data_IF_721898719694
#
_entry.id   IF_721898719694
#
_cell.length_a   1.000
_cell.length_b   1.000
_cell.length_c   1.000
_cell.angle_alpha   90.00
_cell.angle_beta   90.00
_cell.angle_gamma   90.00
#
_symmetry.space_group_name_H-M   'P 1'
#
loop_
_entity.id
_entity.type
_entity.pdbx_description
1 polymer ?
#
# COMPACT_ATOMS: atom_id res chain seq x y z
N UNK A 1 1.38 15.19 1.75
CA UNK A 1 1.63 15.70 0.70
C UNK A 1 -0.29 15.87 -0.30
N UNK A 2 -0.59 17.20 -0.61
CA UNK A 2 -1.89 17.68 -1.03
C UNK A 2 -2.25 17.05 -2.59
N UNK A 3 -3.34 16.48 -2.45
CA UNK A 3 -3.91 15.94 -3.51
C UNK A 3 -3.79 16.69 -5.62
N UNK A 4 -2.94 16.39 -6.10
CA UNK A 4 -2.78 17.36 -7.51
C UNK A 4 -3.49 17.83 -8.22
N UNK A 5 -4.82 17.09 -8.62
CA UNK A 5 -6.72 17.16 -8.53
C UNK A 5 -6.14 16.76 -10.25
N UNK A 6 -6.82 18.17 -11.16
CA UNK A 6 -6.41 17.39 -12.64
C UNK A 6 -5.25 17.74 -13.00
N UNK A 7 -4.31 18.47 -12.36
CA UNK A 7 -2.53 17.99 -12.56
C UNK A 7 -1.57 16.74 -11.97
N UNK A 8 -3.04 15.60 -11.63
CA UNK A 8 -2.33 14.35 -11.43
C UNK A 8 -1.56 13.65 -12.82
N UNK A 9 -0.63 12.88 -12.30
CA UNK A 9 0.19 12.51 -13.11
C UNK A 9 -0.43 11.17 -14.22
N UNK A 10 -1.08 11.36 -15.18
CA UNK A 10 -1.75 10.41 -15.85
C UNK A 10 -0.56 9.70 -17.28
N UNK A 11 -0.66 8.31 -17.33
CA UNK A 11 0.00 8.14 -18.28
C UNK A 11 -0.66 7.57 -19.56
N UNK A 12 -0.94 8.11 -20.59
CA UNK A 12 -1.60 7.83 -22.34
C UNK A 12 -1.14 6.46 -22.92
N UNK A 13 -2.12 5.67 -23.56
CA UNK A 13 -1.69 4.33 -24.07
C UNK A 13 -1.99 4.29 -24.81
N UNK A 14 -2.25 3.46 -26.33
CA UNK A 14 -2.89 3.27 -27.48
C UNK A 14 -2.01 4.83 -28.67
N UNK A 15 -3.22 4.24 -29.91
CA UNK A 15 -2.36 4.75 -31.46
C UNK A 15 -2.61 6.05 -30.86
N UNK A 16 -3.90 6.64 -30.28
CA UNK A 16 -4.17 8.28 -30.50
C UNK A 16 -3.41 9.21 -29.14
N UNK A 17 -2.52 8.25 -28.41
CA UNK A 17 -2.03 8.80 -27.17
C UNK A 17 -1.37 10.14 -27.21
N UNK A 18 -0.64 9.67 -28.53
CA UNK A 18 0.41 11.61 -29.20
C UNK A 18 -0.56 12.33 -29.87
N UNK A 19 -1.36 12.26 -30.54
CA UNK A 19 -2.23 13.03 -30.96
C UNK A 19 -3.39 13.60 -29.79
N UNK A 20 -3.72 13.12 -29.00
CA UNK A 20 -4.47 13.22 -27.72
C UNK A 20 -3.87 14.32 -26.70
N UNK A 21 -2.38 14.10 -26.43
CA UNK A 21 -1.87 14.73 -25.55
C UNK A 21 -1.91 16.30 -25.35
N UNK A 22 -1.48 17.39 -26.75
CA UNK A 22 -1.43 18.61 -26.61
C UNK A 22 -3.00 19.05 -26.43
N UNK A 23 -4.20 17.97 -26.65
CA UNK A 23 -5.84 18.60 -26.19
C UNK A 23 -5.34 17.96 -24.91
N UNK A 24 -5.29 17.20 -24.02
CA UNK A 24 -5.69 17.22 -22.60
C UNK A 24 -4.66 17.81 -22.17
N UNK A 25 -3.14 18.50 -22.45
CA UNK A 25 -2.80 19.44 -21.36
C UNK A 25 -3.40 20.73 -21.35
N UNK A 26 -4.12 21.14 -22.67
CA UNK A 26 -4.33 22.42 -22.78
C UNK A 26 -5.75 22.40 -22.06
N UNK A 27 -6.24 21.09 -22.03
CA UNK A 27 -7.42 21.08 -20.94
C UNK A 27 -7.44 21.52 -19.20
N UNK A 28 -5.73 21.23 -19.34
CA UNK A 28 -5.20 21.40 -17.57
C UNK A 28 -4.75 19.95 -17.20
N UNK A 29 -4.80 18.74 -17.96
CA UNK A 29 -4.00 17.65 -17.43
C UNK A 29 -2.22 18.13 -17.93
N UNK A 30 -1.84 18.68 -16.91
CA UNK A 30 -1.04 18.98 -16.82
C UNK A 30 0.67 17.86 -16.33
N UNK A 31 0.21 16.61 -15.98
CA UNK A 31 0.43 15.32 -15.84
C UNK A 31 0.44 14.51 -16.49
N UNK A 32 -0.67 14.83 -17.74
CA UNK A 32 -0.20 13.70 -19.09
C UNK A 32 0.92 13.68 -19.61
N UNK A 33 1.36 11.61 -19.81
CA UNK A 33 2.53 11.73 -20.81
C UNK A 33 2.35 10.74 -21.59
N UNK A 34 2.31 10.44 -22.82
CA UNK A 34 2.52 9.57 -23.93
C UNK A 34 3.51 8.00 -22.84
N UNK A 35 2.98 7.20 -22.93
CA UNK A 35 3.50 5.86 -22.04
C UNK A 35 3.91 5.06 -23.16
N UNK A 36 2.80 4.79 -24.15
CA UNK A 36 3.06 3.48 -25.24
C UNK A 36 1.74 4.11 -26.39
N UNK A 37 2.73 3.50 -27.82
CA UNK A 37 1.36 3.59 -28.77
C UNK A 37 0.19 2.07 -28.42
N UNK A 38 0.73 1.58 -27.65
CA UNK A 38 0.17 0.35 -27.67
C UNK A 38 -1.16 0.28 -26.21
N UNK A 39 -2.47 0.09 -26.90
CA UNK A 39 -3.05 -0.35 -25.61
C UNK A 39 -3.01 -1.73 -24.67
N UNK A 40 -3.23 -1.14 -23.31
CA UNK A 40 -2.99 -1.70 -22.40
C UNK A 40 -1.91 -1.61 -21.52
N UNK A 41 -0.38 -1.11 -22.21
CA UNK A 41 0.68 -1.00 -21.45
C UNK A 41 1.02 -0.14 -20.37
N UNK A 42 -0.07 1.10 -20.64
CA UNK A 42 0.14 2.50 -19.37
C UNK A 42 -0.74 1.23 -18.64
N UNK A 43 -1.97 1.06 -18.40
CA UNK A 43 -2.63 0.49 -17.39
C UNK A 43 -1.76 -0.88 -17.05
N UNK A 44 -1.20 -1.54 -17.60
CA UNK A 44 -0.32 -2.66 -16.92
C UNK A 44 0.84 -2.18 -16.08
N UNK A 45 1.57 -1.42 -16.66
CA UNK A 45 2.02 -0.23 -15.39
C UNK A 45 1.89 0.12 -14.19
N UNK A 46 0.87 0.63 -13.95
CA UNK A 46 -0.11 1.66 -13.39
C UNK A 46 -0.43 -0.08 -11.95
N UNK A 47 -1.18 -0.98 -12.87
CA UNK A 47 -1.27 -2.32 -11.87
C UNK A 47 0.05 -2.82 -11.30
N UNK A 48 1.35 -3.01 -12.21
CA UNK A 48 2.64 -3.70 -11.81
C UNK A 48 3.10 -2.86 -10.59
N UNK A 49 3.15 -1.29 -10.37
CA UNK A 49 3.46 -0.47 -9.41
C UNK A 49 2.41 0.07 -8.67
N UNK A 50 1.37 -0.94 -8.50
CA UNK A 50 0.24 -0.96 -7.24
C UNK A 50 0.44 -2.67 -6.61
N UNK A 51 1.37 -3.17 -6.78
CA UNK A 51 1.18 -4.80 -6.26
C UNK A 51 2.44 -4.29 -5.17
N UNK A 52 3.53 -3.66 -5.66
CA UNK A 52 4.41 -2.97 -4.66
C UNK A 52 4.64 -2.02 -3.86
N UNK A 53 3.65 -0.94 -4.32
CA UNK A 53 3.16 -0.12 -3.50
C UNK A 53 2.09 -0.57 -2.08
N UNK A 54 0.90 -1.39 -2.93
CA UNK A 54 0.32 -1.65 -1.50
C UNK A 54 0.62 -2.87 -0.97
N UNK A 55 1.54 -3.89 -1.24
CA UNK A 55 2.27 -5.16 -0.85
C UNK A 55 2.91 -4.41 0.25
N UNK A 56 3.53 -3.00 -0.11
CA UNK A 56 4.56 -2.83 1.15
C UNK A 56 3.79 -2.03 2.04
N UNK A 57 2.98 -1.48 1.89
CA UNK A 57 1.92 -0.82 2.86
C UNK A 57 0.86 -2.17 3.87
N UNK A 58 0.97 -3.25 3.46
CA UNK A 58 0.37 -4.41 4.23
C UNK A 58 1.52 -5.12 4.96
N UNK A 59 2.44 -5.29 4.60
CA UNK A 59 3.87 -5.58 4.89
C UNK A 59 4.36 -5.22 5.79
N UNK A 60 4.32 -3.45 5.73
CA UNK A 60 5.29 -2.71 7.08
C UNK A 60 3.52 -2.72 8.39
N UNK A 61 2.50 -2.53 7.61
CA UNK A 61 1.59 -3.02 9.56
C UNK A 61 1.52 -3.96 9.43
N UNK A 62 2.12 -5.48 8.73
CA UNK A 62 1.60 -7.22 9.50
C UNK A 62 2.93 -6.29 10.18
N UNK A 63 4.22 -6.75 9.90
CA UNK A 63 5.29 -6.59 10.76
C UNK A 63 5.87 -5.51 11.65
N UNK A 64 5.35 -4.15 11.69
CA UNK A 64 5.30 -3.63 12.76
C UNK A 64 4.40 -3.51 13.81
N UNK A 65 3.25 -4.22 13.36
CA UNK A 65 2.30 -4.83 14.81
C UNK A 65 2.84 -6.12 15.32
N UNK A 66 3.27 -6.31 14.61
CA UNK A 66 3.97 -7.81 15.37
C UNK A 66 4.80 -8.11 15.93
N UNK A 67 6.13 -7.17 15.57
CA UNK A 67 7.12 -6.42 16.08
C UNK A 67 6.56 -5.40 17.43
N UNK A 68 5.85 -5.00 16.82
CA UNK A 68 5.60 -3.67 18.21
C UNK A 68 4.70 -4.74 19.76
N UNK A 69 4.56 -5.36 19.31
CA UNK A 69 3.59 -6.90 20.26
C UNK A 69 4.58 -7.26 20.79
N UNK A 70 6.00 -7.91 20.41
CA UNK A 70 7.21 -7.76 20.89
C UNK A 70 8.38 -7.12 21.55
N UNK A 71 7.58 -6.26 21.62
CA UNK A 71 8.89 -5.03 21.68
C UNK A 71 10.05 -4.84 21.00
N UNK A 72 10.00 -5.30 19.74
CA UNK A 72 11.19 -5.35 18.51
C UNK A 72 11.19 -4.53 17.43
N UNK A 73 10.22 -3.42 17.69
CA UNK A 73 9.88 -2.60 16.44
C UNK A 73 11.25 -1.88 16.07
N UNK A 74 12.25 -1.04 17.31
CA UNK A 74 12.66 -0.61 16.71
C UNK A 74 14.24 -1.03 15.92
N UNK A 75 14.37 -2.41 16.14
CA UNK A 75 15.38 -3.34 16.05
C UNK A 75 14.89 -3.72 14.62
N UNK A 76 13.63 -3.74 14.20
CA UNK A 76 13.13 -3.87 12.82
C UNK A 76 13.19 -3.13 11.88
N UNK A 77 12.88 -1.76 12.16
CA UNK A 77 13.09 -0.28 11.75
C UNK A 77 14.46 -0.25 11.64
N UNK A 78 15.74 -0.31 12.26
CA UNK A 78 16.79 -0.27 12.29
C UNK A 78 17.37 -1.39 11.12
N UNK A 79 17.35 -2.05 11.12
CA UNK A 79 17.71 -3.36 9.95
C UNK A 79 17.07 -2.96 8.72
N UNK A 80 15.79 -1.98 8.54
CA UNK A 80 15.46 -1.61 7.50
C UNK A 80 16.38 -0.60 6.89
N UNK A 81 16.40 0.60 8.07
CA UNK A 81 17.53 1.63 7.69
C UNK A 81 18.66 1.28 7.05
N UNK A 82 19.51 0.05 7.28
CA UNK A 82 20.99 -0.89 6.93
C UNK A 82 20.68 -1.03 5.60
N UNK A 83 19.44 -1.52 5.36
CA UNK A 83 19.21 -2.05 3.93
C UNK A 83 18.50 -1.15 2.78
N UNK A 84 17.74 -0.25 3.02
CA UNK A 84 17.09 0.57 2.19
C UNK A 84 17.29 2.15 2.57
N UNK A 85 17.80 2.96 1.62
CA UNK A 85 18.16 4.45 1.85
C UNK A 85 16.92 4.58 1.75
N UNK A 86 16.15 5.00 2.65
CA UNK A 86 14.84 5.27 3.12
C UNK A 86 15.33 6.99 4.51
N UNK A 87 14.68 7.87 3.83
CA UNK A 87 15.47 8.65 5.23
C UNK A 87 14.83 8.58 6.57
N UNK A 88 13.74 8.38 6.39
CA UNK A 88 13.25 8.43 7.94
C UNK A 88 11.86 7.26 7.66
N UNK A 89 12.15 5.97 8.57
CA UNK A 89 11.74 4.57 8.45
C UNK A 89 10.06 4.16 9.03
N UNK A 90 10.27 5.65 10.03
CA UNK A 90 8.80 5.91 10.80
C UNK A 90 8.04 6.44 10.35
N UNK A 91 8.79 7.66 9.47
CA UNK A 91 7.79 8.48 9.12
C UNK A 91 6.85 7.50 7.82
N UNK A 92 7.89 7.44 6.93
CA UNK A 92 7.29 5.92 5.75
C UNK A 92 6.03 5.15 6.50
N UNK A 93 6.56 4.52 7.20
CA UNK A 93 6.18 3.54 7.74
C UNK A 93 4.38 3.93 8.48
N UNK A 94 4.59 4.84 8.96
CA UNK A 94 3.35 5.71 9.47
C UNK A 94 2.58 5.99 8.41
N UNK A 95 3.05 7.04 7.40
CA UNK A 95 2.32 7.14 6.26
C UNK A 95 1.72 5.82 5.98
N UNK A 96 2.43 4.64 5.36
CA UNK A 96 1.91 3.77 4.55
C UNK A 96 0.68 2.75 5.25
N UNK A 97 0.70 2.80 6.64
CA UNK A 97 -0.37 1.87 7.01
C UNK A 97 -1.41 2.94 7.37
N UNK A 98 -1.13 4.54 7.66
CA UNK A 98 -2.08 5.23 7.42
C UNK A 98 -3.19 5.50 6.26
N UNK A 99 -2.67 5.26 4.43
CA UNK A 99 -3.15 5.08 3.85
C UNK A 99 -4.73 4.15 3.94
N UNK A 100 -4.15 3.05 4.48
CA UNK A 100 -5.09 1.43 4.64
C UNK A 100 -5.61 2.12 5.40
N UNK A 101 -5.41 3.01 7.40
CA UNK A 101 -6.41 2.74 7.77
C UNK A 101 -7.50 4.01 7.36
N UNK A 102 -6.84 4.96 6.01
CA UNK A 102 -8.25 6.31 6.31
C UNK A 102 -9.01 5.30 5.03
N UNK A 103 -8.40 4.67 4.13
CA UNK A 103 -9.05 4.25 2.80
C UNK A 103 -9.13 2.59 2.36
N UNK A 104 -8.73 1.71 3.81
CA UNK A 104 -9.06 0.21 3.46
C UNK A 104 -10.21 0.18 2.56
N UNK A 105 -11.32 -0.31 2.59
CA UNK A 105 -12.22 -0.54 1.80
C UNK A 105 -11.82 -0.28 0.41
N UNK A 106 -11.24 1.03 -0.20
CA UNK A 106 -11.32 1.30 -1.34
C UNK A 106 -9.89 0.91 -2.28
N UNK A 107 -9.21 0.86 -1.02
CA UNK A 107 -7.58 0.40 -1.45
C UNK A 107 -7.87 -1.41 -1.30
N UNK A 108 -8.51 -1.88 -0.83
CA UNK A 108 -8.66 -3.65 -1.09
C UNK A 108 -9.49 -3.91 -2.50
N UNK A 109 -10.26 -2.94 -3.40
CA UNK A 109 -11.11 -2.94 -4.06
C UNK A 109 -9.70 -2.87 -5.36
N UNK A 110 -9.00 -1.52 -5.12
CA UNK A 110 -8.18 -1.37 -6.16
C UNK A 110 -6.89 -2.34 -5.93
N UNK A 111 -6.98 -3.47 -5.05
CA UNK A 111 -6.31 -4.68 -5.17
C UNK A 111 -6.32 -5.67 -5.75
N UNK A 112 -7.99 -5.70 -5.67
CA UNK A 112 -8.08 -7.16 -6.19
C UNK A 112 -8.25 -6.94 -8.01
N UNK A 113 -8.36 -5.25 -8.21
CA UNK A 113 -7.73 -5.15 -9.60
C UNK A 113 -6.36 -5.69 -9.98
N UNK A 114 -5.62 -5.64 -8.98
CA UNK A 114 -3.62 -5.57 -9.30
C UNK A 114 -3.92 -7.78 -9.00
N UNK A 115 -4.65 -8.12 -8.63
CA UNK A 115 -5.34 -9.46 -8.05
C UNK A 115 -5.60 -10.10 -9.40
N UNK A 116 -6.47 -9.26 -10.32
CA UNK A 116 -7.01 -10.09 -11.38
C UNK A 116 -5.82 -9.90 -12.54
N UNK A 117 -4.57 -8.34 -12.80
CA UNK A 117 -4.15 -8.38 -13.55
C UNK A 117 -2.78 -9.62 -13.25
N UNK A 118 -2.10 -9.49 -12.61
CA UNK A 118 -0.96 -10.69 -12.06
C UNK A 118 -1.44 -12.36 -12.83
N UNK A 119 -2.78 -12.45 -12.47
CA UNK A 119 -3.37 -13.37 -12.60
C UNK A 119 -3.46 -13.90 -14.12
N UNK A 120 -3.61 -12.62 -14.80
CA UNK A 120 -3.93 -12.45 -16.17
C UNK A 120 -2.63 -12.60 -17.21
N UNK A 121 -1.16 -12.08 -16.41
CA UNK A 121 -0.44 -12.24 -16.82
C UNK A 121 0.33 -13.49 -16.28
N UNK A 122 -0.43 -14.61 -16.07
CA UNK A 122 0.23 -15.91 -16.15
C UNK A 122 0.43 -16.66 -14.65
N UNK A 123 0.72 -15.28 -13.54
CA UNK A 123 0.66 -15.74 -12.39
C UNK A 123 0.59 -16.00 -11.09
N UNK A 124 0.53 -17.09 -10.32
CA UNK A 124 -0.46 -16.65 -8.65
C UNK A 124 -0.52 -15.59 -8.07
N UNK A 125 -1.25 -14.94 -7.61
CA UNK A 125 -1.34 -13.76 -6.94
C UNK A 125 -0.95 -13.57 -5.64
N UNK A 126 -0.35 -14.05 -5.12
CA UNK A 126 -0.01 -14.81 -3.35
C UNK A 126 -0.10 -13.26 -2.71
N UNK A 127 0.97 -12.25 -2.79
CA UNK A 127 1.03 -11.09 -2.33
C UNK A 127 -0.14 -9.96 -2.36
N UNK A 128 -0.69 -10.53 -3.49
CA UNK A 128 -1.64 -9.34 -4.18
C UNK A 128 -3.03 -9.85 -3.37
N UNK A 129 -3.36 -10.84 -3.04
CA UNK A 129 -4.77 -11.47 -2.13
C UNK A 129 -4.48 -11.22 -0.68
N UNK A 130 -3.00 -11.30 0.11
CA UNK A 130 -3.16 -11.09 1.31
C UNK A 130 -3.32 -10.00 1.49
N UNK A 131 -2.38 -9.06 0.34
CA UNK A 131 -2.76 -7.57 0.57
C UNK A 131 -3.62 -6.95 0.61
N UNK A 132 -5.00 -7.33 -0.36
CA UNK A 132 -6.35 -7.48 -0.16
C UNK A 132 -7.22 -7.75 1.55
N UNK A 133 -6.64 -8.66 1.42
CA UNK A 133 -7.17 -8.79 3.36
C UNK A 133 -6.80 -8.08 4.05
N UNK A 134 -5.42 -7.57 4.01
CA UNK A 134 -5.01 -6.87 5.28
C UNK A 134 -5.25 -4.90 5.26
N UNK A 135 -5.10 -4.85 3.83
CA UNK A 135 -6.02 -3.57 3.55
C UNK A 135 -7.40 -3.76 4.01
N UNK A 136 -8.37 -4.82 3.65
CA UNK A 136 -9.67 -4.59 4.08
C UNK A 136 -10.48 -4.24 5.46
N UNK A 137 -9.02 -5.56 6.56
CA UNK A 137 -9.19 -5.50 8.08
C UNK A 137 -8.81 -3.87 8.26
N UNK A 138 -7.81 -3.55 8.05
CA UNK A 138 -7.31 -2.01 8.33
C UNK A 138 -8.20 -0.82 8.20
N UNK A 139 -9.20 -1.08 7.15
CA UNK A 139 -10.41 -0.11 7.70
C UNK A 139 -11.25 -0.12 8.68
N UNK A 140 -11.43 -1.18 9.24
CA UNK A 140 -11.70 -1.01 11.05
C UNK A 140 -10.98 0.14 12.08
N UNK A 141 -9.90 0.42 11.60
CA UNK A 141 -9.09 1.11 12.57
C UNK A 141 -9.08 2.53 12.06
N UNK A 142 -9.95 3.08 11.61
CA UNK A 142 -9.56 4.53 10.95
C UNK A 142 -8.93 5.33 12.12
N UNK A 143 -9.69 5.82 13.04
CA UNK A 143 -9.41 6.27 13.91
C UNK A 143 -8.05 6.65 14.70
N UNK A 144 -7.09 5.18 14.54
CA UNK A 144 -5.93 5.07 14.98
C UNK A 144 -4.92 6.09 14.04
N UNK A 145 -5.25 6.66 12.96
CA UNK A 145 -4.90 7.67 12.09
C UNK A 145 -4.42 9.18 12.90
N UNK A 146 -5.29 9.12 13.90
CA UNK A 146 -5.40 10.78 15.08
C UNK A 146 -4.40 10.71 15.11
N UNK A 147 -3.15 9.68 15.54
CA UNK A 147 -1.76 9.52 16.05
C UNK A 147 -0.95 10.42 14.94
N UNK A 148 0.19 10.96 15.44
CA UNK A 148 1.07 11.67 14.51
C UNK A 148 2.71 10.70 14.99
N UNK A 149 2.50 10.02 16.14
CA UNK A 149 3.81 9.06 16.19
C UNK A 149 3.08 7.49 15.88
N UNK A 150 3.86 7.00 14.84
CA UNK A 150 4.34 5.04 14.65
C UNK A 150 3.65 4.56 15.80
N UNK A 151 4.44 4.58 17.13
CA UNK A 151 4.41 3.74 18.09
C UNK A 151 2.85 3.98 18.26
N UNK A 152 2.42 5.23 18.71
CA UNK A 152 0.83 5.09 19.66
C UNK A 152 -0.44 4.49 18.29
N UNK A 153 0.25 5.15 17.06
CA UNK A 153 -0.88 4.52 16.17
C UNK A 153 -1.37 3.08 16.34
N UNK A 154 -0.09 2.28 16.08
CA UNK A 154 -0.08 0.72 16.42
C UNK A 154 -0.48 0.20 17.67
N UNK A 155 0.02 0.68 18.58
CA UNK A 155 -0.72 0.49 20.44
C UNK A 155 -2.18 0.65 20.16
N UNK A 156 -3.00 1.96 19.67
CA UNK A 156 -4.27 1.82 19.47
C UNK A 156 -5.06 0.61 18.44
N UNK A 157 -3.68 0.37 17.72
CA UNK A 157 -4.88 -0.54 16.59
C UNK A 157 -4.64 -2.10 17.26
N UNK A 158 -3.43 -2.01 18.10
CA UNK A 158 -3.50 -3.59 19.21
C UNK A 158 -4.17 -3.81 20.52
N UNK A 159 -4.95 -2.01 21.17
CA UNK A 159 -5.73 -2.38 22.14
C UNK A 159 -6.87 -2.86 21.78
N UNK A 160 -7.16 -2.54 20.36
CA UNK A 160 -8.45 -3.47 19.57
C UNK A 160 -8.39 -4.89 19.03
N UNK A 161 -7.20 -5.64 19.23
CA UNK A 161 -6.54 -6.48 18.22
C UNK A 161 -6.00 -7.83 19.61
N UNK A 162 -6.01 -7.69 20.99
CA UNK A 162 -5.64 -8.57 21.74
C UNK A 162 -5.31 -9.54 21.51
N UNK A 163 -3.88 -10.14 22.25
CA UNK A 163 -3.38 -11.21 21.71
C UNK A 163 -4.09 -12.14 22.41
N UNK A 164 -4.04 -13.48 20.94
CA UNK A 164 -4.87 -14.96 21.58
C UNK A 164 -4.14 -14.77 23.03
N UNK A 165 -4.54 -15.42 23.80
CA UNK A 165 -4.26 -16.04 24.92
C UNK A 165 -3.25 -17.31 24.59
N UNK A 166 -1.96 -17.10 25.25
CA UNK A 166 -0.90 -17.80 25.05
C UNK A 166 -1.19 -19.42 25.38
N UNK A 167 -1.19 -20.01 23.63
CA UNK A 167 -2.12 -21.64 24.21
C UNK A 167 -1.15 -22.14 25.60
N UNK A 168 -1.80 -22.62 26.46
CA UNK A 168 -1.24 -23.50 27.40
C UNK A 168 -0.98 -24.19 27.14
N UNK A 169 1.24 -24.53 26.64
CA UNK A 169 1.72 -25.56 26.00
C UNK A 169 0.77 -26.86 27.16
N UNK A 170 0.55 -27.70 26.33
CA UNK A 170 0.23 -28.89 26.68
C UNK A 170 1.55 -29.17 27.11
N UNK A 171 1.99 -29.18 28.26
CA UNK A 171 2.85 -29.89 29.28
C UNK A 171 2.30 -31.62 29.03
N UNK A 172 2.82 -32.03 28.05
CA UNK A 172 2.30 -33.35 27.11
C UNK A 172 3.55 -33.84 26.38
N UNK A 173 4.76 -34.62 27.33
CA UNK A 173 6.15 -35.38 27.32
C UNK A 173 6.93 -34.71 26.60
#
# INVERSE_FOLDING_TARGET
IAPKRIASPVWLGGPHASAFLPLAQWLGFAGAKVYSDAIGEASAAKMCRSVIIKGMEALLAESLLTARRYGVEDAVLGSLQDLFPVRDWRALARYMISRSLTHGHRRAEEMREAVRTVAEAGFEPWMSRGSVERQAWAAAYAEAQRHEALTDMLDDMLARTPAPEPAVEAACR
#
